data_IF_695160014966
#
_entry.id   IF_695160014966
#
_cell.length_a   1.000
_cell.length_b   1.000
_cell.length_c   1.000
_cell.angle_alpha   90.00
_cell.angle_beta   90.00
_cell.angle_gamma   90.00
#
_symmetry.space_group_name_H-M   'P 1'
#
loop_
_entity.id
_entity.type
_entity.pdbx_description
1 polymer ?
#
# COMPACT_ATOMS: atom_id res chain seq x y z
N UNK A 1 -11.17 -7.90 -29.27
CA UNK A 1 -9.74 -8.33 -29.95
C UNK A 1 -8.54 -7.14 -29.53
N UNK A 2 -8.50 -6.09 -29.76
CA UNK A 2 -7.03 -4.77 -29.54
C UNK A 2 -7.58 -4.83 -28.47
N UNK A 3 -8.20 -4.68 -27.95
CA UNK A 3 -8.30 -4.57 -26.01
C UNK A 3 -7.56 -5.45 -25.40
N UNK A 4 -7.94 -6.65 -25.61
CA UNK A 4 -7.68 -7.65 -24.84
C UNK A 4 -5.92 -8.16 -25.04
N UNK A 5 -5.55 -7.56 -26.66
CA UNK A 5 -4.57 -7.57 -26.99
C UNK A 5 -3.22 -6.31 -26.16
N UNK A 6 -3.78 -5.39 -26.44
CA UNK A 6 -3.36 -4.23 -25.43
C UNK A 6 -3.33 -4.74 -24.06
N UNK A 7 -4.15 -4.90 -23.47
CA UNK A 7 -4.30 -5.39 -22.01
C UNK A 7 -3.32 -6.50 -21.37
N UNK A 8 -3.50 -7.46 -21.98
CA UNK A 8 -2.28 -8.37 -21.89
C UNK A 8 -0.69 -8.37 -22.37
N UNK A 9 -0.73 -7.24 -23.35
CA UNK A 9 0.93 -6.64 -23.12
C UNK A 9 0.88 -6.07 -22.48
N UNK A 10 0.33 -4.93 -22.26
CA UNK A 10 0.89 -4.04 -20.93
C UNK A 10 1.05 -5.36 -19.54
N UNK A 11 0.35 -5.87 -19.29
CA UNK A 11 -0.20 -6.49 -17.92
C UNK A 11 1.25 -7.83 -17.64
N UNK A 12 1.42 -8.53 -19.21
CA UNK A 12 2.66 -9.04 -18.98
C UNK A 12 3.59 -8.02 -18.60
N UNK A 13 3.70 -6.90 -18.95
CA UNK A 13 4.92 -6.52 -19.08
C UNK A 13 5.29 -5.39 -17.81
N UNK A 14 4.14 -5.12 -17.25
CA UNK A 14 3.73 -5.29 -15.68
C UNK A 14 4.67 -6.01 -14.63
N UNK A 15 3.85 -7.41 -14.97
CA UNK A 15 4.45 -8.53 -13.95
C UNK A 15 5.49 -8.85 -14.28
N UNK A 16 6.07 -8.69 -15.62
CA UNK A 16 7.94 -9.04 -15.53
C UNK A 16 8.60 -7.94 -14.94
N UNK A 17 7.90 -6.69 -14.44
CA UNK A 17 8.66 -5.49 -13.82
C UNK A 17 9.61 -4.77 -15.05
N UNK A 18 9.87 -5.35 -15.91
CA UNK A 18 11.01 -4.70 -17.29
C UNK A 18 10.70 -5.43 -18.65
N UNK A 19 10.85 -4.23 -19.43
CA UNK A 19 10.54 -5.17 -20.84
C UNK A 19 11.91 -5.65 -21.44
N UNK A 20 12.39 -6.59 -21.88
CA UNK A 20 13.82 -6.88 -21.97
C UNK A 20 14.31 -6.14 -23.27
N UNK A 21 15.20 -5.29 -23.45
CA UNK A 21 15.89 -4.29 -24.37
C UNK A 21 15.21 -3.27 -24.31
N UNK A 22 14.72 -2.65 -23.42
CA UNK A 22 13.60 -1.15 -22.75
C UNK A 22 14.34 -1.03 -21.30
N UNK A 23 14.61 0.23 -20.97
CA UNK A 23 14.62 0.97 -19.87
C UNK A 23 13.46 1.38 -19.47
N UNK A 24 12.22 0.29 -19.55
CA UNK A 24 11.03 0.45 -18.88
C UNK A 24 10.72 -0.16 -17.78
N UNK A 25 10.38 0.89 -16.63
CA UNK A 25 9.45 -0.14 -15.49
C UNK A 25 8.39 -0.15 -15.67
N UNK A 26 7.99 -0.72 -14.55
CA UNK A 26 6.34 -1.00 -14.48
C UNK A 26 5.22 0.13 -14.96
N UNK A 27 5.86 1.49 -14.31
CA UNK A 27 5.39 2.74 -14.61
C UNK A 27 5.02 3.03 -15.95
N UNK A 28 5.73 3.34 -16.59
CA UNK A 28 6.33 3.29 -17.78
C UNK A 28 5.54 2.32 -18.94
N UNK A 29 5.41 0.95 -18.46
CA UNK A 29 4.61 0.17 -19.12
C UNK A 29 2.95 0.31 -19.20
N UNK A 30 2.98 0.95 -17.94
CA UNK A 30 1.44 1.13 -17.28
C UNK A 30 0.92 2.35 -18.62
N UNK A 31 1.71 3.15 -17.98
CA UNK A 31 1.29 4.60 -19.08
C UNK A 31 1.10 4.23 -20.26
N UNK A 32 2.05 3.30 -21.07
CA UNK A 32 2.17 3.31 -22.73
C UNK A 32 0.55 2.17 -22.81
N UNK A 33 0.54 1.75 -22.28
CA UNK A 33 -0.84 0.29 -22.22
C UNK A 33 -1.81 1.77 -22.39
N UNK A 34 -1.93 2.72 -21.37
CA UNK A 34 -3.06 3.39 -21.44
C UNK A 34 -3.14 4.34 -22.27
N UNK A 35 -1.90 4.31 -23.41
CA UNK A 35 -1.74 5.22 -24.19
C UNK A 35 -2.33 4.67 -25.57
N UNK A 36 -2.01 3.58 -25.38
CA UNK A 36 -2.37 2.65 -26.64
C UNK A 36 -3.60 2.36 -26.84
N UNK A 37 -4.07 2.49 -25.09
CA UNK A 37 -5.82 2.12 -25.34
C UNK A 37 -6.78 3.80 -25.89
N UNK A 38 -5.90 4.42 -25.69
CA UNK A 38 -6.93 6.11 -25.80
C UNK A 38 -6.58 5.75 -27.88
N UNK A 39 -4.84 6.30 -28.10
CA UNK A 39 -5.00 5.91 -29.38
C UNK A 39 -5.13 5.01 -30.26
N UNK A 40 -5.35 3.71 -30.09
CA UNK A 40 -6.26 2.69 -30.83
C UNK A 40 -7.60 3.22 -30.95
N UNK A 41 -8.26 3.94 -30.14
CA UNK A 41 -9.59 4.19 -29.49
C UNK A 41 -10.54 3.23 -29.10
N UNK A 42 -9.57 2.73 -28.43
CA UNK A 42 -10.81 1.35 -27.15
C UNK A 42 -11.05 1.88 -26.54
N UNK A 43 -10.69 3.82 -25.92
CA UNK A 43 -11.39 4.05 -24.98
C UNK A 43 -11.02 5.63 -25.49
N UNK A 44 -12.20 6.59 -25.51
CA UNK A 44 -12.20 8.04 -25.60
C UNK A 44 -11.61 8.81 -24.86
N UNK A 45 -10.91 9.79 -25.04
CA UNK A 45 -10.13 10.36 -24.36
C UNK A 45 -11.26 10.97 -23.26
N UNK A 46 -12.29 11.26 -22.93
CA UNK A 46 -13.39 11.36 -22.16
C UNK A 46 -13.46 10.36 -21.24
N UNK A 47 -13.31 9.18 -22.02
CA UNK A 47 -13.82 7.63 -21.16
C UNK A 47 -12.65 7.93 -20.23
N UNK A 48 -11.60 7.87 -20.69
CA UNK A 48 -10.15 7.85 -20.00
C UNK A 48 -9.93 8.28 -18.96
N UNK A 49 -10.51 10.18 -19.28
CA UNK A 49 -10.36 10.81 -18.04
C UNK A 49 -11.92 10.20 -16.97
N UNK A 50 -13.05 9.87 -17.28
CA UNK A 50 -13.98 9.71 -16.40
C UNK A 50 -13.38 8.42 -15.86
N UNK A 51 -12.63 7.34 -16.05
CA UNK A 51 -12.48 6.17 -16.49
C UNK A 51 -10.82 5.91 -14.40
N UNK A 52 -10.64 7.69 -14.21
CA UNK A 52 -9.79 7.72 -13.38
C UNK A 52 -10.42 8.21 -12.09
N UNK A 53 -10.09 7.32 -11.08
CA UNK A 53 -11.53 7.31 -9.78
C UNK A 53 -10.43 8.52 -8.74
N UNK A 54 -10.80 10.06 -9.38
CA UNK A 54 -10.66 11.04 -8.82
C UNK A 54 -10.53 10.93 -6.69
N UNK A 55 -11.33 10.24 -6.42
CA UNK A 55 -11.98 9.97 -4.54
C UNK A 55 -10.27 9.34 -3.89
N UNK A 56 -9.59 8.26 -4.62
CA UNK A 56 -8.58 7.43 -4.23
C UNK A 56 -7.85 8.05 -4.55
N UNK A 57 -7.22 9.17 -5.53
CA UNK A 57 -5.89 9.82 -6.04
C UNK A 57 -5.98 10.36 -4.93
N UNK A 58 -7.04 11.32 -5.21
CA UNK A 58 -6.61 12.76 -4.08
C UNK A 58 -6.60 11.84 -2.28
N UNK A 59 -7.07 11.43 -1.86
CA UNK A 59 -6.75 10.88 -0.88
C UNK A 59 -5.44 10.36 -0.92
N UNK A 60 -5.07 9.34 -1.66
CA UNK A 60 -3.12 9.17 -1.81
C UNK A 60 -2.75 9.78 -1.92
N UNK A 61 -2.62 11.28 -2.68
CA UNK A 61 -1.71 12.07 -3.00
C UNK A 61 -1.84 12.76 -1.30
N UNK A 62 -3.15 12.91 -0.76
CA UNK A 62 -3.29 14.24 0.21
C UNK A 62 -2.81 13.36 1.78
N UNK A 63 -2.55 11.82 1.77
CA UNK A 63 -1.80 10.89 2.62
C UNK A 63 0.07 10.74 2.34
N UNK A 64 0.42 10.96 0.77
CA UNK A 64 1.90 11.09 0.37
C UNK A 64 2.02 12.55 1.29
N UNK A 65 1.26 13.71 1.42
CA UNK A 65 1.29 15.12 2.33
C UNK A 65 2.12 14.76 3.03
N UNK A 66 1.08 14.30 3.63
CA UNK A 66 0.99 14.22 5.52
C UNK A 66 2.35 13.43 5.87
N UNK A 67 2.56 12.08 5.22
CA UNK A 67 3.66 11.30 5.59
C UNK A 67 4.49 12.09 5.15
N UNK A 68 4.86 12.73 3.69
CA UNK A 68 5.94 13.88 3.67
C UNK A 68 6.41 14.93 4.44
N UNK A 69 5.79 15.40 5.11
CA UNK A 69 5.39 16.39 6.62
C UNK A 69 6.29 15.33 7.84
N UNK A 70 5.80 14.10 7.77
CA UNK A 70 6.30 13.40 8.95
C UNK A 70 7.60 12.84 8.76
N UNK A 71 7.97 12.30 7.82
CA UNK A 71 9.65 12.20 7.07
C UNK A 71 10.59 13.36 7.24
N UNK A 72 10.18 14.40 6.49
CA UNK A 72 10.93 15.71 6.80
C UNK A 72 11.10 16.03 8.65
N UNK A 73 10.00 16.05 9.41
CA UNK A 73 10.29 16.26 10.64
C UNK A 73 10.95 14.93 11.33
N UNK A 74 11.64 14.10 10.83
CA UNK A 74 12.43 13.07 11.41
C UNK A 74 11.35 11.76 12.40
N UNK A 75 10.52 11.64 11.68
CA UNK A 75 9.86 10.98 12.64
C UNK A 75 10.26 9.95 12.45
N UNK A 76 9.93 9.24 10.94
CA UNK A 76 10.59 7.26 10.82
C UNK A 76 12.13 7.59 10.88
N UNK A 77 12.71 8.28 11.67
CA UNK A 77 13.84 7.74 11.65
C UNK A 77 14.32 7.61 13.06
N UNK A 78 13.20 8.67 13.90
CA UNK A 78 13.10 8.71 14.99
C UNK A 78 12.75 6.99 15.65
N UNK A 79 11.58 6.56 15.36
CA UNK A 79 10.68 5.44 15.35
C UNK A 79 11.84 4.27 15.31
N UNK A 80 12.65 4.24 14.05
CA UNK A 80 14.07 3.34 13.62
C UNK A 80 14.67 3.20 14.77
N UNK A 81 15.23 4.42 15.20
CA UNK A 81 16.06 4.76 16.31
C UNK A 81 15.64 4.37 17.92
N UNK A 82 14.57 3.97 18.43
CA UNK A 82 13.74 3.15 18.87
C UNK A 82 13.78 1.73 18.89
N UNK A 83 13.72 1.32 17.92
CA UNK A 83 13.44 -0.18 17.98
C UNK A 83 15.49 -0.82 18.09
N UNK A 84 16.11 0.53 17.79
CA UNK A 84 17.63 0.00 18.03
C UNK A 84 18.50 -0.44 18.76
N UNK A 85 17.97 -0.23 20.75
CA UNK A 85 18.17 -1.00 21.63
C UNK A 85 17.78 -2.89 21.41
N UNK A 86 16.91 -2.88 20.61
CA UNK A 86 16.61 -4.45 20.48
C UNK A 86 17.35 -5.48 19.99
N UNK A 87 17.92 -4.17 18.85
CA UNK A 87 18.59 -5.69 18.32
C UNK A 87 19.54 -6.89 18.45
N UNK A 88 19.84 -6.65 20.06
CA UNK A 88 20.38 -7.82 20.57
C UNK A 88 19.28 -8.78 21.09
N UNK A 89 18.44 -8.61 20.76
CA UNK A 89 17.42 -9.81 20.93
C UNK A 89 16.58 -9.80 19.38
N UNK A 90 17.30 -10.51 18.12
CA UNK A 90 16.46 -10.48 16.85
C UNK A 90 15.17 -10.77 17.15
N UNK A 91 14.98 -11.57 17.34
CA UNK A 91 13.42 -11.85 17.84
C UNK A 91 12.11 -11.24 17.77
N UNK A 92 12.18 -10.33 19.00
CA UNK A 92 11.71 -9.28 19.95
C UNK A 92 11.90 -8.18 18.88
N UNK A 93 13.12 -8.10 18.25
CA UNK A 93 13.33 -7.13 17.20
C UNK A 93 12.11 -6.98 15.95
N UNK A 94 11.85 -7.97 15.85
CA UNK A 94 11.26 -8.63 14.19
C UNK A 94 9.86 -8.41 15.17
N UNK A 95 9.39 -8.83 16.07
CA UNK A 95 7.88 -8.82 16.63
C UNK A 95 7.91 -7.03 16.75
N UNK A 96 8.27 -6.64 17.30
CA UNK A 96 8.19 -5.39 17.55
C UNK A 96 8.28 -3.97 15.95
N UNK A 97 9.29 -4.35 15.25
CA UNK A 97 9.36 -4.13 14.24
C UNK A 97 8.10 -4.21 13.45
N UNK A 98 7.32 -5.60 13.27
CA UNK A 98 6.34 -5.74 12.45
C UNK A 98 5.18 -5.41 13.33
N UNK A 99 5.11 -5.37 14.28
CA UNK A 99 4.28 -4.74 15.31
C UNK A 99 3.73 -2.63 14.99
N UNK A 100 4.97 -1.71 14.97
CA UNK A 100 5.06 -0.66 14.65
C UNK A 100 5.16 -0.50 12.97
N UNK A 101 5.14 -1.32 11.86
CA UNK A 101 5.15 -1.13 10.73
C UNK A 101 4.07 -1.40 10.50
N UNK A 102 3.29 -2.17 11.23
CA UNK A 102 1.35 -2.59 10.77
C UNK A 102 0.72 -1.60 11.31
N UNK A 103 0.82 -1.01 11.99
CA UNK A 103 0.31 0.27 12.90
C UNK A 103 0.19 1.44 12.29
N UNK A 104 1.54 1.89 11.69
CA UNK A 104 1.87 3.02 10.71
C UNK A 104 1.12 2.49 9.34
N UNK A 105 1.40 1.30 8.55
CA UNK A 105 0.74 1.47 7.17
C UNK A 105 -0.81 1.17 7.12
N UNK A 106 -1.38 0.79 8.40
CA UNK A 106 -2.61 1.30 9.00
C UNK A 106 -3.15 2.46 8.96
N UNK A 107 -2.24 3.65 9.26
CA UNK A 107 -2.62 5.14 9.16
C UNK A 107 -1.84 5.88 7.71
N UNK A 108 -1.06 5.40 7.39
CA UNK A 108 0.21 6.17 6.38
C UNK A 108 0.13 5.91 5.45
N UNK A 109 -0.75 4.67 5.08
CA UNK A 109 0.15 3.80 4.02
C UNK A 109 0.83 2.61 3.51
N UNK A 110 0.78 1.78 3.29
CA UNK A 110 1.59 0.53 3.22
C UNK A 110 3.06 1.06 2.35
N UNK A 111 2.88 1.83 1.33
CA UNK A 111 3.82 1.88 0.13
C UNK A 111 4.83 2.86 0.93
N UNK A 112 4.10 3.92 1.40
CA UNK A 112 4.65 5.17 2.18
C UNK A 112 5.91 4.36 3.32
N UNK A 113 5.09 3.22 4.03
CA UNK A 113 5.73 3.01 5.63
C UNK A 113 7.06 2.34 4.72
N UNK A 114 6.75 1.26 3.78
CA UNK A 114 8.10 0.57 3.46
C UNK A 114 9.03 1.70 2.58
N UNK A 115 8.74 2.58 2.14
CA UNK A 115 9.24 3.79 1.45
C UNK A 115 10.26 4.27 2.57
N UNK A 116 10.02 4.91 3.34
CA UNK A 116 10.14 5.31 4.50
C UNK A 116 11.37 4.52 5.48
N UNK A 117 10.91 3.25 5.71
CA UNK A 117 11.42 2.52 6.65
C UNK A 117 12.82 1.61 6.74
N UNK A 118 12.28 1.02 4.90
CA UNK A 118 13.39 -0.18 4.29
C UNK A 118 14.51 0.47 4.46
N UNK A 119 15.27 1.90 3.59
CA UNK A 119 16.29 2.52 3.71
C UNK A 119 17.43 2.61 5.27
N UNK A 120 16.45 3.05 6.02
CA UNK A 120 16.77 3.41 7.53
C UNK A 120 17.15 1.93 8.40
N UNK A 121 16.25 0.76 7.90
CA UNK A 121 16.45 -0.32 8.70
C UNK A 121 17.58 -1.12 7.72
N UNK A 122 17.59 -1.48 6.49
CA UNK A 122 18.83 -2.08 5.77
C UNK A 122 20.35 -1.51 5.97
N UNK A 123 20.64 0.13 6.48
CA UNK A 123 21.74 0.95 6.79
C UNK A 123 21.68 0.75 7.95
N UNK A 124 20.91 0.24 8.80
CA UNK A 124 20.86 0.09 10.77
C UNK A 124 21.34 -1.59 10.77
N UNK A 125 20.28 -2.43 9.81
CA UNK A 125 21.01 -3.16 10.11
C UNK A 125 22.27 -4.31 9.62
N UNK A 126 23.01 -3.37 8.71
CA UNK A 126 24.09 -3.98 8.01
C UNK A 126 25.25 -3.26 8.82
N UNK A 127 25.06 -2.14 9.40
CA UNK A 127 25.99 -1.74 10.91
C UNK A 127 26.17 -2.54 11.44
N UNK A 128 24.91 -2.90 12.51
CA UNK A 128 24.67 -3.72 13.68
C UNK A 128 25.20 -5.41 12.84
N UNK A 129 25.13 -5.63 11.71
CA UNK A 129 26.15 -7.06 11.32
C UNK A 129 25.08 -7.96 11.40
N UNK A 130 23.75 -7.46 11.46
CA UNK A 130 22.73 -8.40 11.30
C UNK A 130 22.17 -8.60 9.69
N UNK A 131 22.00 -9.92 9.13
CA UNK A 131 21.26 -10.03 8.21
C UNK A 131 20.12 -9.29 7.89
N UNK A 132 19.55 -8.41 7.13
CA UNK A 132 18.34 -7.66 6.74
C UNK A 132 16.89 -8.22 6.50
N UNK A 133 17.78 -9.22 5.74
CA UNK A 133 16.64 -9.82 5.05
C UNK A 133 15.50 -10.41 5.67
N UNK A 134 15.29 -11.18 6.97
CA UNK A 134 14.24 -11.33 7.86
C UNK A 134 13.56 -10.18 7.90
N UNK A 135 14.42 -8.97 8.31
CA UNK A 135 13.35 -8.24 8.97
C UNK A 135 12.76 -7.20 7.93
N UNK A 136 13.83 -7.29 6.52
CA UNK A 136 13.14 -6.54 5.67
C UNK A 136 11.75 -7.08 4.87
N UNK A 137 11.51 -8.41 5.04
CA UNK A 137 10.81 -9.33 4.84
C UNK A 137 9.33 -9.02 5.79
N UNK A 138 10.61 -9.23 7.17
CA UNK A 138 8.87 -8.69 7.82
C UNK A 138 8.89 -7.22 7.95
N UNK A 139 9.04 -6.53 7.61
CA UNK A 139 8.61 -5.30 7.10
C UNK A 139 7.61 -5.32 6.19
N UNK A 140 7.89 -5.59 5.10
CA UNK A 140 7.31 -6.07 4.15
C UNK A 140 5.40 -6.54 4.34
N UNK A 141 6.04 -7.94 4.60
CA UNK A 141 4.50 -8.39 5.39
C UNK A 141 3.87 -7.72 5.99
N UNK A 142 4.37 -7.60 7.46
CA UNK A 142 3.29 -6.74 8.14
C UNK A 142 2.90 -5.08 7.89
N UNK A 143 3.55 -4.72 6.97
CA UNK A 143 2.75 -3.13 6.35
C UNK A 143 1.97 -3.44 5.31
N UNK A 144 1.39 -4.79 4.53
CA UNK A 144 0.66 -5.50 4.15
C UNK A 144 -0.12 -6.04 4.86
N UNK A 145 -0.07 -6.67 5.71
CA UNK A 145 -1.16 -7.36 7.06
C UNK A 145 -1.44 -5.80 7.66
N UNK A 146 -0.87 -4.91 8.13
CA UNK A 146 -1.40 -3.88 8.93
C UNK A 146 -2.70 -3.06 8.25
N UNK A 147 -1.93 -2.60 6.66
CA UNK A 147 -2.80 -2.08 5.80
C UNK A 147 -4.32 -2.92 5.65
N UNK A 148 -4.32 -3.89 5.43
CA UNK A 148 -5.60 -4.30 5.54
C UNK A 148 -6.51 -4.08 6.54
N UNK A 149 -6.03 -3.48 8.02
CA UNK A 149 -7.05 -3.23 8.73
C UNK A 149 -7.39 -2.06 8.41
N UNK A 150 -7.35 -1.16 7.90
CA UNK A 150 -7.93 0.00 7.95
C UNK A 150 -8.38 0.96 6.20
N UNK A 151 -9.10 1.34 5.99
CA UNK A 151 -9.61 1.84 4.22
C UNK A 151 -8.66 2.45 4.03
N UNK A 152 -8.27 3.26 4.58
CA UNK A 152 -6.85 4.31 4.10
C UNK A 152 -5.24 3.66 4.42
N UNK A 153 -5.64 2.12 4.47
CA UNK A 153 -3.93 1.58 4.64
C UNK A 153 -3.47 1.34 3.70
N UNK A 154 -4.27 1.16 2.37
CA UNK A 154 -3.94 1.12 1.07
C UNK A 154 -4.42 1.13 -0.12
N UNK A 155 -4.47 1.88 -1.15
CA UNK A 155 -4.85 2.14 -2.38
C UNK A 155 -6.33 1.50 -2.96
N UNK A 156 -5.71 0.28 -2.98
CA UNK A 156 -6.72 -0.38 -2.91
C UNK A 156 -7.96 -0.78 -2.10
N UNK A 157 -7.63 -0.46 -0.92
CA UNK A 157 -8.56 -0.63 0.29
C UNK A 157 -9.68 0.65 -0.24
N UNK A 158 -8.51 2.27 -0.35
CA UNK A 158 -9.12 3.43 -0.66
C UNK A 158 -10.22 3.13 -1.74
N UNK A 159 -9.92 2.70 -2.89
CA UNK A 159 -11.23 1.93 -3.68
C UNK A 159 -12.10 1.51 -3.61
N UNK A 160 -12.12 0.32 -2.72
CA UNK A 160 -12.54 -0.35 -2.11
C UNK A 160 -13.95 0.62 -1.35
N UNK A 161 -13.32 1.09 -0.45
CA UNK A 161 -13.86 1.97 0.31
C UNK A 161 -14.73 3.02 0.10
N UNK A 162 -14.27 3.80 -1.17
CA UNK A 162 -14.98 5.21 -1.72
C UNK A 162 -15.76 4.34 -2.85
N UNK A 163 -15.74 3.63 -3.32
CA UNK A 163 -16.71 3.16 -4.31
C UNK A 163 -17.70 2.41 -3.55
N UNK A 164 -17.41 1.82 -2.50
CA UNK A 164 -18.50 0.70 -1.82
C UNK A 164 -19.03 1.66 -0.59
N UNK A 165 -18.91 2.90 -0.32
CA UNK A 165 -18.95 4.12 0.66
C UNK A 165 -19.42 3.49 2.16
N UNK A 166 -18.41 2.66 2.13
CA UNK A 166 -17.92 1.66 3.66
C UNK A 166 -17.92 2.67 4.52
N UNK A 167 -18.38 2.49 5.92
CA UNK A 167 -18.59 2.81 7.04
C UNK A 167 -16.98 2.44 7.70
N UNK A 168 -16.14 3.62 7.83
CA UNK A 168 -14.71 3.42 8.42
C UNK A 168 -14.59 2.40 10.05
N UNK A 169 -15.64 2.71 10.58
CA UNK A 169 -15.54 1.92 12.31
C UNK A 169 -16.45 0.69 11.93
N UNK A 170 -16.99 0.21 10.92
CA UNK A 170 -17.75 -1.20 10.76
C UNK A 170 -16.69 -1.98 9.95
N UNK A 171 -15.82 -1.24 8.87
CA UNK A 171 -14.56 -1.61 7.85
C UNK A 171 -13.36 -1.94 9.21
N UNK A 172 -13.02 -1.05 9.99
CA UNK A 172 -12.03 -1.54 10.79
C UNK A 172 -12.39 -2.80 11.63
N UNK A 173 -13.84 -2.40 12.49
CA UNK A 173 -13.49 -3.74 13.55
C UNK A 173 -14.13 -5.21 12.60
N UNK A 174 -14.32 -5.73 11.34
CA UNK A 174 -14.16 -6.31 10.84
C UNK A 174 -13.37 -6.65 10.10
N UNK A 175 -12.07 -5.70 9.86
CA UNK A 175 -11.20 -6.09 8.72
C UNK A 175 -9.55 -6.25 10.29
N UNK A 176 -9.66 -5.46 11.54
CA UNK A 176 -9.16 -5.64 12.43
C UNK A 176 -8.42 -6.89 13.15
N UNK A 177 -9.41 -7.70 13.46
CA UNK A 177 -9.37 -9.81 13.87
C UNK A 177 -8.79 -10.18 12.97
N UNK A 178 -9.12 -10.51 11.89
CA UNK A 178 -8.45 -11.38 10.61
C UNK A 178 -6.65 -10.71 10.13
N UNK A 179 -6.79 -9.09 10.50
CA UNK A 179 -5.14 -8.68 10.10
C UNK A 179 -4.32 -8.83 11.40
N UNK A 180 -4.99 -9.19 12.34
CA UNK A 180 -3.98 -9.18 14.14
C UNK A 180 -3.84 -10.95 13.74
N UNK A 181 -4.89 -11.88 13.61
CA UNK A 181 -4.44 -13.17 13.27
C UNK A 181 -3.52 -13.16 11.83
N UNK A 182 -3.31 -12.70 11.14
CA UNK A 182 -2.42 -12.87 9.79
C UNK A 182 -0.86 -12.32 10.49
N UNK A 183 -1.34 -10.72 11.05
CA UNK A 183 0.19 -10.65 11.53
C UNK A 183 0.87 -11.74 12.49
N UNK A 184 0.39 -12.28 13.89
CA UNK A 184 0.90 -13.21 14.28
C UNK A 184 1.16 -14.75 13.72
N UNK A 185 0.57 -15.02 12.64
CA UNK A 185 0.36 -15.85 12.15
C UNK A 185 2.04 -15.35 10.78
N UNK A 186 1.92 -14.60 10.37
CA UNK A 186 3.34 -13.99 9.45
C UNK A 186 4.67 -13.65 10.42
N UNK A 187 4.56 -13.25 11.49
CA UNK A 187 5.38 -13.52 12.50
C UNK A 187 5.91 -15.06 13.06
N UNK A 188 5.18 -15.71 13.24
CA UNK A 188 5.32 -17.29 13.42
C UNK A 188 5.86 -17.87 12.26
N UNK A 189 5.58 -17.73 11.22
CA UNK A 189 6.01 -18.42 9.78
C UNK A 189 7.46 -18.11 9.74
N UNK A 190 7.69 -16.20 9.44
CA UNK A 190 9.16 -15.71 9.29
C UNK A 190 10.43 -16.38 10.67
N UNK A 191 9.57 -16.43 11.80
CA UNK A 191 10.53 -17.11 12.70
C UNK A 191 10.92 -18.58 13.02
N UNK A 192 9.85 -19.20 11.69
CA UNK A 192 9.78 -21.03 11.52
C UNK A 192 10.96 -20.83 10.55
N UNK A 193 10.56 -20.16 9.38
CA UNK A 193 11.28 -19.69 8.15
C UNK A 193 12.90 -19.95 8.66
N UNK A 194 13.22 -18.57 9.63
CA UNK A 194 14.95 -18.20 10.04
C UNK A 194 15.16 -18.74 11.44
N UNK A 195 14.63 -19.59 11.87
CA UNK A 195 14.72 -20.33 13.01
C UNK A 195 15.89 -20.38 13.69
N UNK A 196 16.95 -21.24 12.70
CA UNK A 196 18.59 -21.37 12.87
C UNK A 196 18.79 -20.35 12.49
N UNK A 197 18.80 -19.17 11.41
CA UNK A 197 19.27 -17.85 10.71
C UNK A 197 19.45 -16.39 11.50
N UNK A 198 18.89 -16.62 12.47
CA UNK A 198 19.37 -15.40 13.53
C UNK A 198 20.32 -15.33 14.44
N UNK A 199 21.35 -15.93 13.85
CA UNK A 199 22.63 -15.54 14.30
C UNK A 199 23.00 -14.77 14.77
N UNK A 200 23.57 -14.22 15.83
CA UNK A 200 23.79 -12.46 16.28
C UNK A 200 25.35 -12.92 15.79
N UNK A 201 25.33 -11.80 15.15
CA UNK A 201 27.45 -11.45 14.99
C UNK A 201 27.60 -10.74 16.33
N UNK A 202 29.32 -10.81 16.60
CA UNK A 202 29.81 -10.91 18.08
C UNK A 202 29.15 -9.73 18.37
N UNK A 203 28.81 -9.68 19.44
CA UNK A 203 28.22 -8.63 20.40
C UNK A 203 28.68 -7.31 21.11
N UNK A 204 30.10 -7.18 20.92
CA UNK A 204 30.97 -6.33 21.80
C UNK A 204 30.76 -4.97 21.08
N UNK A 205 30.51 -4.92 19.63
CA UNK A 205 31.20 -3.50 19.19
C UNK A 205 30.04 -2.51 18.67
N UNK A 206 28.68 -2.94 19.19
CA UNK A 206 27.82 -1.96 18.63
C UNK A 206 26.94 -1.12 19.76
N UNK A 207 27.29 -1.61 21.45
CA UNK A 207 26.77 -0.89 22.16
C UNK A 207 27.80 0.50 22.77
N UNK A 208 29.07 0.24 21.82
CA UNK A 208 30.08 1.21 22.43
C UNK A 208 30.38 2.52 21.24
N UNK A 209 29.65 2.18 19.69
CA UNK A 209 29.46 3.08 19.15
C UNK A 209 28.41 3.34 19.08
N UNK A 210 27.11 4.40 19.91
CA UNK A 210 25.71 4.16 19.90
C UNK A 210 25.61 4.41 18.76
N UNK A 211 24.93 4.61 17.70
CA UNK A 211 24.68 4.87 16.14
C UNK A 211 24.39 6.39 16.20
N UNK A 212 25.41 6.95 15.60
CA UNK A 212 24.97 8.43 16.19
C UNK A 212 24.18 8.83 14.96
N UNK A 213 22.92 9.55 15.92
CA UNK A 213 21.81 9.69 15.29
C UNK A 213 22.17 10.74 13.85
N UNK A 214 23.35 11.45 13.73
CA UNK A 214 23.64 11.74 12.66
C UNK A 214 24.38 10.83 11.31
N UNK A 215 24.43 9.66 11.62
CA UNK A 215 25.02 8.85 10.53
C UNK A 215 23.84 8.15 10.04
N UNK A 216 22.46 8.19 10.30
CA UNK A 216 21.14 7.51 9.89
C UNK A 216 21.44 7.79 8.55
N UNK A 217 20.44 7.69 7.58
CA UNK A 217 19.81 8.29 6.40
C UNK A 217 18.44 8.84 6.80
N UNK A 218 18.43 10.67 6.67
CA UNK A 218 17.49 10.52 6.94
C UNK A 218 17.72 12.25 7.86
N UNK A 219 16.45 13.32 7.69
CA UNK A 219 16.60 13.87 8.33
C UNK A 219 16.54 14.10 9.56
N UNK A 220 17.15 15.47 10.26
CA UNK A 220 17.19 15.57 11.99
C UNK A 220 16.25 15.51 12.33
N UNK A 221 15.79 15.18 13.89
CA UNK A 221 14.66 15.20 14.26
C UNK A 221 14.11 16.09 14.64
N UNK A 222 12.94 17.47 14.19
CA UNK A 222 12.90 18.29 14.20
C UNK A 222 10.96 18.05 15.37
N UNK A 223 10.71 18.42 16.74
CA UNK A 223 10.04 18.12 17.53
C UNK A 223 8.56 18.58 17.16
N UNK A 224 8.72 19.87 16.39
CA UNK A 224 7.43 20.62 16.43
C UNK A 224 6.68 20.37 14.97
N UNK A 225 7.85 19.63 13.84
CA UNK A 225 7.14 19.69 12.44
C UNK A 225 7.05 18.01 12.40
N UNK A 226 7.23 17.10 13.29
CA UNK A 226 6.75 15.82 13.77
C UNK A 226 5.16 16.06 14.20
N UNK A 227 5.36 16.70 15.53
CA UNK A 227 4.31 16.95 16.45
C UNK A 227 3.14 17.39 15.57
N UNK A 228 3.25 18.41 14.70
CA UNK A 228 2.27 19.28 13.64
C UNK A 228 1.67 17.63 12.70
N UNK A 229 2.31 16.88 11.97
CA UNK A 229 2.43 16.11 11.04
C UNK A 229 1.38 14.72 12.55
N UNK A 230 1.41 14.43 13.12
CA UNK A 230 0.99 13.59 14.37
C UNK A 230 -0.40 13.80 14.75
N UNK A 231 -0.42 15.23 14.78
CA UNK A 231 -1.79 16.10 15.32
C UNK A 231 -2.57 15.92 14.02
N UNK A 232 -1.91 16.57 12.37
CA UNK A 232 -2.75 16.16 11.32
C UNK A 232 -3.10 14.67 10.76
N UNK A 233 -2.28 13.70 11.31
CA UNK A 233 -2.89 12.74 11.17
C UNK A 233 -4.08 11.62 12.15
N UNK A 234 -3.83 12.65 13.28
CA UNK A 234 -5.10 12.26 14.20
C UNK A 234 -6.37 12.66 13.83
N UNK A 235 -6.19 13.78 14.00
CA UNK A 235 -7.55 14.72 12.85
C UNK A 235 -8.24 14.31 11.95
N UNK A 236 -7.28 14.01 11.60
CA UNK A 236 -7.82 13.13 9.60
C UNK A 236 -8.04 11.82 10.24
N UNK A 237 -7.51 10.78 10.90
CA UNK A 237 -8.63 9.61 11.80
C UNK A 237 -9.64 10.01 12.22
N UNK A 238 -9.59 10.83 12.94
CA UNK A 238 -10.82 11.56 13.59
C UNK A 238 -12.16 11.80 12.87
N UNK A 239 -11.85 12.11 11.45
CA UNK A 239 -12.55 13.09 10.14
C UNK A 239 -13.10 11.88 9.94
N UNK A 240 -12.21 10.61 9.73
CA UNK A 240 -13.14 9.47 9.07
C UNK A 240 -14.06 9.04 10.21
N UNK A 241 -14.57 8.73 10.82
CA UNK A 241 -15.56 8.95 11.51
C UNK A 241 -16.69 9.86 11.35
N UNK A 242 -16.79 10.66 10.55
CA UNK A 242 -17.61 12.06 10.59
C UNK A 242 -18.10 11.11 8.87
N UNK A 243 -19.30 12.24 8.82
CA UNK A 243 -19.82 12.08 7.41
C UNK A 243 -19.11 12.53 6.03
N UNK A 244 -18.45 13.34 6.49
CA UNK A 244 -17.36 14.17 5.43
C UNK A 244 -16.98 12.93 4.74
N UNK A 245 -16.45 13.24 3.29
CA UNK A 245 -16.08 12.47 2.22
C UNK A 245 -14.08 12.68 2.47
N UNK A 246 -13.76 11.19 2.18
CA UNK A 246 -12.78 11.06 3.12
C UNK A 246 -11.40 12.27 2.46
N UNK A 247 -11.84 12.16 1.02
CA UNK A 247 -10.75 12.97 0.14
C UNK A 247 -10.63 14.75 0.52
N UNK A 248 -11.91 14.80 0.85
CA UNK A 248 -12.22 16.56 1.33
C UNK A 248 -11.33 16.72 2.82
N UNK A 249 -11.57 15.42 3.59
CA UNK A 249 -10.97 16.00 5.18
C UNK A 249 -9.30 15.80 4.60
N UNK A 250 -8.67 14.95 3.47
CA UNK A 250 -7.33 14.51 3.28
C UNK A 250 -7.10 15.63 2.55
N UNK A 251 -7.24 16.24 2.08
CA UNK A 251 -7.11 17.28 1.05
C UNK A 251 -6.78 18.99 1.47
N UNK A 252 -7.86 18.97 2.56
CA UNK A 252 -7.98 19.92 3.40
C UNK A 252 -6.87 20.02 4.67
N UNK A 253 -6.57 18.86 5.05
CA UNK A 253 -5.18 18.94 5.95
C UNK A 253 -3.79 18.80 5.43
N UNK A 254 -3.84 17.96 3.94
CA UNK A 254 -2.77 18.48 3.48
C UNK A 254 -2.12 19.85 2.79
N UNK A 255 -3.58 20.73 2.56
CA UNK A 255 -3.24 21.88 2.02
C UNK A 255 -3.23 22.81 3.93
N UNK A 256 -3.41 22.92 4.43
CA UNK A 256 -3.04 23.64 5.70
C UNK A 256 -1.63 23.14 6.32
N UNK A 257 -0.71 21.71 6.14
CA UNK A 257 0.34 21.10 5.44
C UNK A 257 1.21 21.88 4.71
N UNK A 258 1.07 22.42 3.71
CA UNK A 258 1.75 22.75 2.47
C UNK A 258 1.60 24.41 2.79
N UNK A 259 0.93 24.96 3.94
CA UNK A 259 1.08 26.11 3.86
C UNK A 259 2.05 25.99 5.24
N UNK A 260 3.23 25.65 5.18
CA UNK A 260 4.33 25.65 6.27
C UNK A 260 5.21 26.45 5.92
N UNK A 261 5.83 27.33 7.18
CA UNK A 261 6.35 28.31 7.17
C UNK A 261 7.78 27.90 7.17
N UNK A 262 8.39 27.10 7.51
CA UNK A 262 9.52 26.36 7.46
C UNK A 262 10.38 25.01 6.70
N UNK A 263 8.63 24.55 5.83
CA UNK A 263 9.37 23.31 5.19
C UNK A 263 8.91 23.99 3.78
N UNK A 264 10.08 24.09 2.99
CA UNK A 264 9.70 24.41 1.61
C UNK A 264 8.55 23.36 0.54
N UNK A 265 7.70 24.14 0.00
CA UNK A 265 6.67 23.11 -0.40
C UNK A 265 7.06 22.29 -1.69
N UNK A 266 7.98 22.51 -2.48
CA UNK A 266 9.20 21.60 -3.47
C UNK A 266 9.23 20.51 -2.62
N UNK A 267 9.99 20.68 -1.39
CA UNK A 267 10.39 19.32 -0.72
C UNK A 267 9.39 18.39 -0.08
N UNK A 268 8.24 19.27 0.09
CA UNK A 268 7.44 18.24 0.49
C UNK A 268 6.66 17.23 -0.91
N UNK A 269 6.49 18.24 -1.93
CA UNK A 269 6.37 17.73 -3.13
C UNK A 269 7.08 16.71 -4.68
N UNK A 270 8.37 16.99 -3.77
CA UNK A 270 9.84 15.93 -4.14
C UNK A 270 9.42 14.14 -3.46
N UNK A 271 8.97 14.69 -2.60
CA UNK A 271 8.23 13.46 -1.57
C UNK A 271 7.05 12.51 -1.92
N UNK A 272 6.41 13.20 -2.97
CA UNK A 272 4.96 12.42 -3.28
C UNK A 272 5.59 11.61 -4.32
N UNK A 273 5.00 10.18 -4.44
CA UNK A 273 5.39 9.35 -5.43
C UNK A 273 4.39 9.39 -6.47
N UNK A 274 5.07 10.15 -7.52
CA UNK A 274 4.12 10.93 -8.34
C UNK A 274 4.28 9.30 -9.38
N UNK A 275 5.20 8.43 -9.81
CA UNK A 275 5.08 7.20 -10.40
C UNK A 275 4.21 6.56 -9.92
N UNK A 276 3.64 6.13 -8.66
CA UNK A 276 2.61 5.63 -8.31
C UNK A 276 1.27 6.42 -8.83
N UNK A 277 1.48 7.79 -8.59
CA UNK A 277 -0.28 8.21 -9.47
C UNK A 277 -0.70 7.91 -10.32
N UNK A 278 1.10 8.20 -11.18
CA UNK A 278 0.73 7.79 -12.48
C UNK A 278 0.39 6.44 -12.86
N UNK A 279 0.93 5.48 -12.18
CA UNK A 279 1.07 4.09 -12.66
C UNK A 279 -0.59 3.42 -12.13
N UNK A 280 -0.91 4.05 -11.18
CA UNK A 280 -2.94 4.19 -11.19
C UNK A 280 -3.53 5.02 -12.13
N UNK A 281 -3.50 5.92 -12.37
CA UNK A 281 -4.27 6.88 -13.33
C UNK A 281 -3.68 6.23 -14.47
N UNK A 282 -2.70 5.15 -14.89
CA UNK A 282 -3.35 4.32 -16.43
C UNK A 282 -3.60 2.70 -16.57
N UNK A 283 -3.88 2.54 -14.94
CA UNK A 283 -4.49 1.15 -14.41
C UNK A 283 -5.70 1.28 -14.84
N UNK A 284 -6.26 2.66 -14.17
CA UNK A 284 -7.37 2.91 -14.72
C UNK A 284 -7.89 2.96 -15.64
N UNK A 285 -7.33 3.23 -16.79
CA UNK A 285 -7.98 3.96 -17.99
C UNK A 285 -7.27 2.10 -18.67
N UNK A 286 -6.77 1.03 -18.63
CA UNK A 286 -6.48 0.19 -18.94
C UNK A 286 -7.52 -0.96 -18.44
N UNK A 287 -7.82 -0.94 -17.27
CA UNK A 287 -8.96 -1.30 -16.53
C UNK A 287 -10.56 -1.15 -17.07
N UNK A 288 -10.50 -0.14 -17.18
CA UNK A 288 -11.67 0.50 -17.82
C UNK A 288 -12.05 0.22 -19.58
N UNK A 289 -11.29 0.37 -20.53
CA UNK A 289 -11.38 -0.52 -21.81
C UNK A 289 -11.44 -1.95 -21.47
N UNK A 290 -10.85 -2.66 -20.60
CA UNK A 290 -10.75 -3.93 -20.18
C UNK A 290 -12.24 -4.34 -20.34
N UNK A 291 -12.82 -3.65 -18.67
CA UNK A 291 -14.43 -4.24 -18.43
C UNK A 291 -15.54 -3.53 -19.80
N UNK A 292 -15.49 -2.49 -20.01
CA UNK A 292 -16.55 -2.07 -21.46
C UNK A 292 -16.41 -3.47 -22.49
N UNK A 293 -15.02 -4.24 -22.83
CA UNK A 293 -15.35 -4.57 -23.65
C UNK A 293 -16.27 -6.04 -23.52
N UNK A 294 -16.81 -6.42 -22.13
CA UNK A 294 -17.76 -7.38 -22.21
C UNK A 294 -16.89 -8.37 -21.09
N UNK A 295 -15.88 -9.29 -21.61
CA UNK A 295 -15.02 -10.58 -21.49
C UNK A 295 -14.95 -10.41 -20.69
N UNK A 296 -15.03 -9.21 -19.29
CA UNK A 296 -15.17 -9.77 -17.55
C UNK A 296 -16.06 -10.27 -17.35
N UNK A 297 -17.69 -9.31 -17.62
CA UNK A 297 -18.95 -10.35 -17.30
C UNK A 297 -19.19 -11.30 -17.69
N UNK A 298 -18.47 -12.14 -19.17
CA UNK A 298 -18.98 -13.04 -19.91
C UNK A 298 -18.07 -14.91 -18.81
N UNK A 299 -17.00 -13.94 -18.53
CA UNK A 299 -16.22 -15.08 -17.70
C UNK A 299 -16.27 -14.87 -16.64
N UNK A 300 -17.19 -14.21 -15.41
CA UNK A 300 -18.16 -14.12 -14.06
C UNK A 300 -19.29 -14.82 -14.67
N UNK A 301 -20.19 -14.52 -15.83
CA UNK A 301 -21.41 -15.71 -15.74
C UNK A 301 -20.32 -17.02 -15.73
N UNK A 302 -19.67 -17.40 -16.71
CA UNK A 302 -19.27 -18.96 -16.89
C UNK A 302 -18.50 -19.39 -15.51
N UNK A 303 -17.81 -18.67 -14.68
CA UNK A 303 -17.48 -18.98 -12.91
C UNK A 303 -19.18 -19.40 -12.42
N UNK A 304 -19.56 -18.12 -12.74
CA UNK A 304 -21.39 -18.69 -12.07
C UNK A 304 -22.42 -20.42 -12.33
N UNK A 305 -21.80 -20.25 -13.44
CA UNK A 305 -22.43 -21.40 -13.88
C UNK A 305 -22.00 -22.78 -13.31
N UNK A 306 -20.23 -22.47 -13.04
CA UNK A 306 -19.60 -23.58 -12.48
C UNK A 306 -20.07 -24.00 -10.87
N UNK A 307 -21.01 -23.22 -10.34
CA UNK A 307 -21.03 -22.81 -9.07
C UNK A 307 -20.65 -22.23 -8.51
N UNK A 308 -18.86 -21.32 -8.87
CA UNK A 308 -18.29 -20.37 -7.95
C UNK A 308 -19.41 -18.95 -8.32
N UNK A 309 -20.10 -19.00 -7.41
CA UNK A 309 -21.03 -17.25 -7.10
C UNK A 309 -19.67 -16.54 -6.07
N UNK A 310 -19.86 -15.10 -6.28
CA UNK A 310 -18.77 -14.46 -5.60
C UNK A 310 -20.03 -14.30 -4.39
N UNK A 311 -20.76 -14.20 -3.96
CA UNK A 311 -21.90 -14.12 -3.19
C UNK A 311 -21.03 -15.14 -2.13
N UNK A 312 -20.44 -15.97 -2.43
CA UNK A 312 -19.70 -17.11 -1.29
C UNK A 312 -18.34 -16.28 -1.13
N UNK A 313 -18.05 -15.99 0.19
CA UNK A 313 -16.79 -15.61 0.83
C UNK A 313 -16.14 -16.15 0.17
N UNK A 314 -15.28 -17.74 0.46
CA UNK A 314 -14.38 -17.79 0.27
C UNK A 314 -13.99 -18.03 -1.19
N UNK A 315 -15.36 -18.18 -2.17
CA UNK A 315 -14.98 -18.27 -3.69
C UNK A 315 -14.39 -16.93 -3.78
N UNK A 316 -15.17 -15.62 -2.92
CA UNK A 316 -14.63 -14.11 -3.65
C UNK A 316 -13.14 -14.49 -2.75
N UNK A 317 -12.98 -14.91 -1.86
CA UNK A 317 -11.23 -14.98 -1.38
C UNK A 317 -10.46 -15.58 -2.04
N UNK A 318 -10.76 -16.41 -2.92
CA UNK A 318 -10.11 -16.98 -3.36
C UNK A 318 -9.53 -17.05 -4.61
N UNK A 319 -10.67 -15.87 -5.13
CA UNK A 319 -10.54 -15.52 -6.90
C UNK A 319 -9.86 -14.20 -7.00
N UNK A 320 -10.56 -13.51 -5.39
CA UNK A 320 -9.83 -12.13 -5.51
C UNK A 320 -7.81 -12.60 -5.26
N UNK A 321 -7.50 -13.30 -4.21
CA UNK A 321 -6.51 -13.85 -4.37
C UNK A 321 -5.75 -14.03 -5.52
N UNK A 322 -6.52 -15.06 -6.25
CA UNK A 322 -5.53 -15.25 -7.83
C UNK A 322 -5.50 -14.17 -8.52
N UNK A 323 -6.34 -13.31 -8.73
CA UNK A 323 -6.42 -11.73 -9.61
C UNK A 323 -5.54 -10.77 -8.93
N UNK A 324 -5.29 -11.05 -7.50
CA UNK A 324 -4.27 -10.20 -6.81
C UNK A 324 -2.62 -10.41 -7.30
N UNK A 325 -2.70 -11.84 -7.45
CA UNK A 325 -1.32 -12.40 -7.60
C UNK A 325 -1.57 -12.18 -9.45
N UNK A 326 -2.30 -11.82 -9.90
CA UNK A 326 -1.59 -12.21 -11.52
C UNK A 326 -1.78 -10.69 -11.84
N UNK A 327 -2.71 -9.68 -11.32
CA UNK A 327 -2.70 -8.61 -11.92
C UNK A 327 -2.52 -7.13 -11.30
N UNK A 328 -1.81 -7.89 -9.88
CA UNK A 328 -1.71 -6.79 -8.64
C UNK A 328 -3.24 -6.42 -7.79
N UNK A 329 -2.92 -5.88 -6.94
CA UNK A 329 -4.20 -5.37 -5.59
C UNK A 329 -5.58 -4.78 -6.23
N UNK A 330 -4.76 -3.46 -6.76
CA UNK A 330 -5.55 -2.63 -7.31
C UNK A 330 -6.40 -3.13 -8.67
N UNK A 331 -5.57 -3.32 -9.59
CA UNK A 331 -6.64 -4.04 -10.71
C UNK A 331 -7.23 -5.10 -10.32
N UNK A 332 -7.12 -6.21 -9.79
CA UNK A 332 -7.86 -6.85 -9.12
C UNK A 332 -9.36 -6.62 -8.15
N UNK A 333 -9.13 -5.75 -7.47
CA UNK A 333 -10.04 -4.82 -6.71
C UNK A 333 -11.21 -4.48 -7.78
N UNK A 334 -10.28 -3.41 -9.25
CA UNK A 334 -11.44 -2.67 -9.85
C UNK A 334 -11.79 -3.61 -10.28
N UNK A 335 -11.35 -4.89 -10.79
CA UNK A 335 -12.08 -5.82 -11.25
C UNK A 335 -13.43 -6.63 -10.93
N UNK A 336 -13.13 -6.90 -9.61
CA UNK A 336 -14.12 -6.92 -9.06
C UNK A 336 -15.46 -6.25 -8.31
N UNK A 337 -15.03 -5.23 -8.08
CA UNK A 337 -15.78 -3.93 -6.91
C UNK A 337 -17.51 -4.67 -8.02
N UNK A 338 -17.46 -4.56 -9.46
CA UNK A 338 -18.50 -3.96 -9.89
C UNK A 338 -19.30 -5.25 -9.71
N UNK A 339 -19.03 -6.51 -9.33
CA UNK A 339 -19.64 -7.98 -9.52
C UNK A 339 -19.86 -8.23 -7.61
N UNK A 340 -19.88 -7.36 -6.79
CA UNK A 340 -20.54 -6.90 -5.61
C UNK A 340 -21.90 -6.44 -5.45
N UNK A 341 -22.62 -7.14 -4.25
CA UNK A 341 -23.52 -6.74 -3.80
C UNK A 341 -23.43 -5.51 -2.85
N UNK A 342 -23.59 -3.96 -3.17
CA UNK A 342 -23.63 -2.62 -2.36
C UNK A 342 -24.55 -2.55 -1.03
N UNK A 343 -25.33 -3.57 -1.09
CA UNK A 343 -26.30 -4.15 -0.11
C UNK A 343 -25.49 -4.65 1.28
N UNK A 344 -24.33 -5.81 0.65
CA UNK A 344 -23.57 -6.96 1.71
C UNK A 344 -22.13 -6.00 1.95
N UNK A 345 -22.77 -5.52 2.72
CA UNK A 345 -21.31 -5.24 3.06
C UNK A 345 -19.86 -5.89 3.74
N UNK A 346 -19.81 -6.96 3.49
CA UNK A 346 -18.99 -8.01 4.75
C UNK A 346 -18.20 -8.76 2.98
N UNK A 347 -18.84 -9.01 1.73
CA UNK A 347 -18.20 -8.97 0.49
C UNK A 347 -17.32 -7.92 0.00
N UNK A 348 -17.32 -6.34 0.60
CA UNK A 348 -16.23 -5.31 0.00
C UNK A 348 -15.44 -5.59 1.10
N UNK A 349 -15.26 -5.90 2.36
CA UNK A 349 -14.45 -6.31 3.44
C UNK A 349 -13.69 -7.08 3.30
N UNK A 350 -14.61 -8.45 2.63
CA UNK A 350 -13.59 -9.50 1.91
C UNK A 350 -12.24 -9.76 1.15
N UNK A 351 -12.68 -9.14 0.16
CA UNK A 351 -12.56 -8.40 -0.98
C UNK A 351 -11.29 -7.30 -0.47
N UNK A 352 -11.32 -6.78 0.41
CA UNK A 352 -10.28 -5.54 0.65
C UNK A 352 -9.09 -6.33 1.85
N UNK A 353 -9.84 -7.12 2.53
CA UNK A 353 -8.77 -8.33 2.64
C UNK A 353 -7.74 -9.11 2.48
N UNK A 354 -9.02 -9.99 1.33
CA UNK A 354 -8.27 -10.94 0.80
C UNK A 354 -7.36 -10.63 -0.15
N UNK A 355 -7.75 -9.38 -1.07
CA UNK A 355 -6.72 -9.11 -1.64
C UNK A 355 -5.20 -8.61 -1.33
N UNK A 356 -5.32 -7.15 -0.35
CA UNK A 356 -4.52 -7.08 0.23
C UNK A 356 -3.70 -8.00 1.21
N UNK A 357 -3.98 -9.60 1.67
CA UNK A 357 -3.24 -10.47 2.19
C UNK A 357 -2.28 -11.08 0.74
N UNK A 358 -2.97 -11.40 -0.28
CA UNK A 358 -2.48 -11.37 -1.45
C UNK A 358 -1.25 -11.33 -1.79
N UNK A 359 -0.97 -9.79 -1.55
CA UNK A 359 0.32 -9.63 -2.12
C UNK A 359 1.54 -9.90 -1.09
N UNK A 360 1.49 -10.55 -0.03
CA UNK A 360 2.27 -11.79 0.48
C UNK A 360 2.83 -12.71 -0.04
N UNK A 361 1.65 -13.43 -1.16
CA UNK A 361 2.33 -14.69 -1.31
C UNK A 361 3.64 -14.82 -3.06
N UNK A 362 3.71 -13.79 -3.37
CA UNK A 362 4.91 -13.36 -4.29
C UNK A 362 5.18 -11.84 -3.89
#
# INVERSE_FOLDING_TARGET
MLTVAIFSVAYLGISLGKIPGLVIDRVGVALLGAIAMVVCGVVTLEGAVQAIHLPTILLLYSLMIISAQLRLGGFYTRVALRIVPFYARPRIFLGILMGVSAVLSAVLANDIVCFAFTPVLAVSLVKAKLDPLPFLIGLAVSSNIGSAATIIGNPQNMLIGQTGYLDFMAFFFWCAPPSLLALVAGYAIILWMYWTGFQCGDRKGFLDDPLDGRKVPGPLFDRWQTAKGGIAVVILVGLFFTGIPREYSAICIAGVLLCSRKMKTRDIMGLVDWHLITLFCALFIIIHGMADSGYLEWAMVRLSDMGMHLSHLPVLAGISTLLSNLFSNVPAAMLLISFLDPAEPVQWYTLAVSSTFAGNLF
#
